data_IF_787113655278
#
_entry.id   IF_787113655278
#
_cell.length_a   1.000
_cell.length_b   1.000
_cell.length_c   1.000
_cell.angle_alpha   90.00
_cell.angle_beta   90.00
_cell.angle_gamma   90.00
#
_symmetry.space_group_name_H-M   'P 1'
#
loop_
_entity.id
_entity.type
_entity.pdbx_description
1 polymer ?
#
# COMPACT_ATOMS: atom_id res chain seq x y z
N UNK A 1 -18.73 12.43 -20.31
CA UNK A 1 -18.59 11.69 -18.79
C UNK A 1 -19.80 10.35 -18.53
N UNK A 2 -19.19 9.39 -18.64
CA UNK A 2 -20.38 8.17 -18.52
C UNK A 2 -20.65 8.05 -17.03
N UNK A 3 -21.75 8.76 -16.83
CA UNK A 3 -22.69 9.30 -15.62
C UNK A 3 -22.91 8.06 -14.40
N UNK A 4 -22.75 6.29 -15.14
CA UNK A 4 -23.03 5.84 -14.23
C UNK A 4 -21.93 5.26 -13.57
N UNK A 5 -20.27 5.79 -13.80
CA UNK A 5 -19.55 5.56 -12.91
C UNK A 5 -19.46 6.15 -11.34
N UNK A 6 -18.98 5.48 -10.71
CA UNK A 6 -19.27 5.83 -9.30
C UNK A 6 -17.94 6.87 -9.10
N UNK A 7 -18.65 8.00 -8.15
CA UNK A 7 -17.63 9.56 -7.95
C UNK A 7 -16.52 8.88 -7.27
N UNK A 8 -15.59 8.46 -7.43
CA UNK A 8 -14.39 7.69 -6.25
C UNK A 8 -13.08 8.92 -5.88
N UNK A 9 -13.45 9.06 -4.16
CA UNK A 9 -12.26 9.50 -3.54
C UNK A 9 -11.49 8.88 -3.36
N UNK A 10 -10.24 9.44 -3.70
CA UNK A 10 -8.83 8.34 -3.21
C UNK A 10 -7.50 9.67 -2.67
N UNK A 11 -8.07 8.99 -1.19
CA UNK A 11 -6.36 9.63 -0.05
C UNK A 11 -4.97 8.57 -0.53
N UNK A 12 -4.56 9.94 -0.28
CA UNK A 12 -3.01 9.44 -0.04
C UNK A 12 -2.59 9.22 -1.55
N UNK A 13 -3.15 10.07 -2.45
CA UNK A 13 -3.40 10.10 -3.45
C UNK A 13 -1.99 10.59 -4.64
N UNK A 14 -1.12 11.28 -3.98
CA UNK A 14 0.02 11.59 -4.06
C UNK A 14 1.36 10.43 -3.39
N UNK A 15 1.01 9.60 -3.01
CA UNK A 15 1.48 8.02 -2.45
C UNK A 15 2.09 7.14 -3.63
N UNK A 16 2.90 6.58 -3.98
CA UNK A 16 3.25 5.41 -4.50
C UNK A 16 2.12 4.77 -5.36
N UNK A 17 1.07 4.06 -4.36
CA UNK A 17 0.21 3.41 -4.89
C UNK A 17 -0.96 3.88 -5.61
N UNK A 18 -0.98 5.57 -4.40
CA UNK A 18 -2.32 6.73 -4.71
C UNK A 18 -1.93 6.69 -6.27
N UNK A 19 -0.79 7.35 -6.81
CA UNK A 19 -0.60 7.55 -7.86
C UNK A 19 -0.53 7.04 -9.18
N UNK A 20 -0.58 5.59 -8.88
CA UNK A 20 -1.16 4.55 -10.26
C UNK A 20 -2.62 4.21 -9.95
N UNK A 21 -3.06 4.30 -9.28
CA UNK A 21 -4.73 4.19 -8.84
C UNK A 21 -5.56 5.85 -9.85
N UNK A 22 -4.79 6.93 -9.48
CA UNK A 22 -5.36 8.31 -9.74
C UNK A 22 -4.72 8.14 -11.09
N UNK A 23 -4.07 7.30 -11.81
CA UNK A 23 -3.66 7.87 -12.98
C UNK A 23 -4.15 7.02 -14.05
N UNK A 24 -4.83 5.49 -13.22
CA UNK A 24 -5.84 4.45 -13.91
C UNK A 24 -7.47 5.04 -13.95
N UNK A 25 -7.68 5.59 -12.78
CA UNK A 25 -8.60 5.82 -12.86
C UNK A 25 -8.98 7.33 -13.92
N UNK A 26 -7.80 8.17 -13.96
CA UNK A 26 -7.75 9.30 -15.06
C UNK A 26 -8.60 8.67 -16.11
N UNK A 27 -7.21 7.93 -17.07
CA UNK A 27 -7.14 7.09 -18.33
C UNK A 27 -8.45 6.52 -18.34
N UNK A 28 -9.32 5.86 -17.69
CA UNK A 28 -10.91 5.29 -17.88
C UNK A 28 -12.07 6.24 -18.11
N UNK A 29 -11.23 7.34 -17.96
CA UNK A 29 -12.57 8.47 -18.24
C UNK A 29 -13.37 8.73 -17.16
N UNK A 30 -12.79 8.48 -15.64
CA UNK A 30 -13.61 8.18 -14.59
C UNK A 30 -12.82 9.64 -13.79
N UNK A 31 -13.40 10.71 -13.53
CA UNK A 31 -12.74 11.89 -12.86
C UNK A 31 -12.78 11.87 -11.40
N UNK A 32 -11.70 11.40 -10.88
CA UNK A 32 -11.58 10.95 -9.26
C UNK A 32 -11.68 12.06 -8.58
N UNK A 33 -12.02 12.56 -7.32
CA UNK A 33 -11.61 13.46 -6.58
C UNK A 33 -9.96 13.02 -5.43
N UNK A 34 -8.76 13.55 -5.90
CA UNK A 34 -8.13 13.11 -5.23
C UNK A 34 -7.45 13.89 -3.93
N UNK A 35 -7.57 13.80 -2.75
CA UNK A 35 -6.85 13.74 -1.52
C UNK A 35 -5.50 14.19 -1.24
N UNK A 36 -5.33 15.30 -1.57
CA UNK A 36 -3.62 15.74 -1.56
C UNK A 36 -3.47 16.98 0.02
N UNK A 37 -2.66 16.80 0.58
CA UNK A 37 -2.17 17.11 1.87
C UNK A 37 -1.81 18.75 2.04
N UNK A 38 -0.66 18.78 1.09
CA UNK A 38 0.10 19.83 0.48
C UNK A 38 -0.14 19.67 -0.71
N UNK A 39 0.09 21.27 -1.38
CA UNK A 39 -0.24 22.03 -2.97
C UNK A 39 0.90 20.73 -3.69
N UNK A 40 2.41 20.90 -2.91
CA UNK A 40 3.37 20.73 -3.79
C UNK A 40 3.61 18.97 -3.75
N UNK A 41 2.91 18.17 -2.93
CA UNK A 41 2.66 16.66 -3.17
C UNK A 41 1.77 16.35 -4.64
N UNK A 42 0.63 17.61 -5.20
CA UNK A 42 0.10 17.08 -6.34
C UNK A 42 1.04 17.65 -7.18
N UNK A 43 1.96 18.22 -7.55
CA UNK A 43 2.77 18.33 -8.97
C UNK A 43 3.18 17.23 -9.96
N UNK A 44 3.32 16.14 -9.05
CA UNK A 44 3.22 14.91 -10.13
C UNK A 44 2.22 13.80 -10.36
N UNK A 45 0.62 14.62 -9.81
CA UNK A 45 0.06 14.02 -10.46
C UNK A 45 -1.22 14.99 -11.00
N UNK A 46 -0.49 16.46 -11.01
CA UNK A 46 -1.06 17.44 -11.26
C UNK A 46 -2.22 18.03 -12.81
N UNK A 47 -1.52 16.88 -13.70
CA UNK A 47 -1.37 16.54 -15.01
C UNK A 47 -3.02 15.54 -14.98
N UNK A 48 -3.04 14.75 -14.20
CA UNK A 48 -4.45 14.01 -14.47
C UNK A 48 -6.14 14.97 -14.54
N UNK A 49 -6.10 13.90 -15.51
CA UNK A 49 -8.35 14.91 -15.43
C UNK A 49 -8.75 14.14 -14.17
N UNK A 50 -8.52 15.31 -12.52
CA UNK A 50 -8.95 14.53 -11.30
C UNK A 50 -9.72 16.02 -10.86
N UNK A 51 -10.49 16.09 -9.87
CA UNK A 51 -10.64 17.11 -8.82
C UNK A 51 -10.05 17.39 -7.79
N UNK A 52 -8.83 17.92 -7.55
CA UNK A 52 -7.90 18.08 -6.65
C UNK A 52 -8.72 18.58 -4.71
N UNK A 53 -8.07 17.75 -3.96
CA UNK A 53 -9.25 18.46 -2.99
C UNK A 53 -8.07 18.46 -1.90
N UNK A 54 -7.75 20.00 -1.17
CA UNK A 54 -7.32 19.72 0.34
C UNK A 54 -7.58 19.12 1.44
N UNK A 55 -7.19 18.43 1.90
CA UNK A 55 -7.28 17.62 3.37
C UNK A 55 -6.14 17.30 3.73
N UNK A 56 -6.10 16.86 5.24
CA UNK A 56 -5.36 16.20 6.05
C UNK A 56 -6.55 14.96 7.07
N UNK A 57 -5.68 14.17 7.30
CA UNK A 57 -6.28 12.98 8.11
C UNK A 57 -6.38 13.30 9.34
N UNK A 58 -5.86 14.52 9.62
CA UNK A 58 -5.43 14.78 11.52
C UNK A 58 -6.22 15.79 11.42
N UNK A 59 -6.69 16.43 10.76
CA UNK A 59 -8.21 17.44 10.60
C UNK A 59 -9.13 17.44 10.19
N UNK A 60 -10.22 16.52 10.80
CA UNK A 60 -12.02 16.10 10.87
C UNK A 60 -12.70 17.47 9.80
N UNK A 61 -12.35 18.63 10.02
CA UNK A 61 -12.76 19.78 9.61
C UNK A 61 -12.97 19.73 8.14
N UNK A 62 -11.63 19.19 7.79
CA UNK A 62 -11.09 18.89 6.54
C UNK A 62 -11.97 17.86 5.33
N UNK A 63 -11.80 17.02 6.06
CA UNK A 63 -12.52 15.86 5.91
C UNK A 63 -14.12 15.71 5.62
N UNK A 64 -14.93 16.63 5.77
CA UNK A 64 -16.41 16.70 5.59
C UNK A 64 -16.23 17.78 4.07
N UNK A 65 -15.37 17.86 3.74
CA UNK A 65 -15.55 18.34 2.11
C UNK A 65 -15.12 17.61 1.69
N UNK A 66 -14.40 17.08 1.76
CA UNK A 66 -13.41 15.67 0.77
C UNK A 66 -14.33 14.83 0.75
N UNK A 67 -15.28 14.41 1.45
CA UNK A 67 -16.22 13.45 1.18
C UNK A 67 -18.03 13.74 0.46
N UNK A 68 -17.83 15.17 0.63
CA UNK A 68 -19.10 15.50 -0.19
C UNK A 68 -19.48 15.11 -1.46
N UNK A 69 -20.36 14.23 -1.95
CA UNK A 69 -20.64 13.92 -3.15
C UNK A 69 -19.97 12.77 -3.57
N UNK A 70 -19.70 11.89 -3.02
CA UNK A 70 -18.54 11.27 -3.31
C UNK A 70 -19.80 9.63 -3.10
N UNK A 71 -19.25 8.97 -3.97
CA UNK A 71 -19.92 7.44 -3.88
C UNK A 71 -19.02 6.63 -3.31
N UNK A 72 -18.00 6.41 -3.34
CA UNK A 72 -16.88 5.60 -3.20
C UNK A 72 -15.76 6.22 -2.72
N UNK A 73 -14.99 5.50 -1.61
CA UNK A 73 -13.48 5.90 -1.08
C UNK A 73 -12.26 4.47 -1.14
N UNK A 74 -11.72 4.72 -1.88
CA UNK A 74 -10.29 4.53 -1.73
C UNK A 74 -9.11 5.13 -0.79
N UNK A 75 -9.28 4.53 0.81
CA UNK A 75 -8.46 4.78 1.84
C UNK A 75 -7.14 4.35 1.40
N UNK A 76 -5.94 5.10 0.60
CA UNK A 76 -4.59 4.30 0.81
C UNK A 76 -3.92 5.48 1.67
N UNK A 77 -4.60 6.65 2.08
CA UNK A 77 -4.42 7.48 3.05
C UNK A 77 -3.52 6.71 4.87
N UNK A 78 -1.76 6.50 4.58
CA UNK A 78 -1.26 6.18 5.72
C UNK A 78 -0.01 6.55 5.71
N UNK A 79 0.78 6.79 6.80
CA UNK A 79 2.10 6.80 7.34
C UNK A 79 2.74 5.25 7.07
N UNK A 80 3.06 4.95 6.03
CA UNK A 80 3.79 3.73 6.11
C UNK A 80 5.48 4.19 6.50
N UNK A 81 5.37 4.09 7.55
CA UNK A 81 6.75 3.87 8.63
C UNK A 81 6.96 3.01 9.37
N UNK A 82 7.79 2.17 9.87
CA UNK A 82 7.80 0.97 11.03
C UNK A 82 8.29 1.87 12.20
N UNK A 83 7.12 2.92 12.26
CA UNK A 83 7.69 3.83 13.80
C UNK A 83 6.89 2.99 15.45
N UNK A 84 6.77 3.71 16.40
CA UNK A 84 5.84 3.41 17.17
C UNK A 84 4.59 3.63 16.94
N UNK A 85 3.96 2.47 17.41
CA UNK A 85 2.23 2.88 17.32
C UNK A 85 2.08 4.28 17.73
N UNK A 86 2.12 4.95 19.27
CA UNK A 86 1.64 6.19 19.58
C UNK A 86 1.94 7.01 18.40
N UNK A 87 3.54 6.89 17.66
CA UNK A 87 3.37 7.84 16.21
C UNK A 87 2.68 7.58 15.37
N UNK A 88 2.18 6.69 14.83
CA UNK A 88 1.13 6.41 13.82
C UNK A 88 -0.25 6.59 13.85
N UNK A 89 -0.60 6.39 15.49
CA UNK A 89 -1.83 6.11 15.60
C UNK A 89 -2.94 7.46 14.99
N UNK A 90 -2.27 8.88 15.31
CA UNK A 90 -3.20 10.20 14.81
C UNK A 90 -3.37 9.96 13.35
N UNK A 91 -2.64 9.36 12.33
CA UNK A 91 -2.72 9.23 11.01
C UNK A 91 -3.49 7.91 10.70
N UNK A 92 -2.65 6.90 11.12
CA UNK A 92 -3.43 5.46 10.59
C UNK A 92 -4.85 5.17 11.38
N UNK A 93 -5.16 5.36 12.67
CA UNK A 93 -6.41 4.81 13.76
C UNK A 93 -7.15 6.04 13.69
N UNK A 94 -6.66 7.06 13.96
CA UNK A 94 -7.92 8.05 14.57
C UNK A 94 -7.87 9.47 12.92
N UNK A 95 -6.96 9.53 12.39
CA UNK A 95 -7.94 9.79 11.22
C UNK A 95 -8.30 8.73 10.01
N UNK A 96 -8.21 7.54 10.32
CA UNK A 96 -8.91 6.79 9.15
C UNK A 96 -10.53 6.96 9.94
N UNK A 97 -10.88 6.95 10.81
CA UNK A 97 -11.95 6.68 11.84
C UNK A 97 -12.84 8.15 11.62
N UNK A 98 -12.06 9.30 11.78
CA UNK A 98 -12.50 10.80 11.33
C UNK A 98 -13.20 10.44 10.15
N UNK A 99 -12.33 10.00 8.86
CA UNK A 99 -12.81 9.99 7.36
C UNK A 99 -13.87 8.62 7.12
N UNK A 100 -13.91 7.77 8.04
CA UNK A 100 -15.59 7.00 7.69
C UNK A 100 -16.56 7.88 8.87
N UNK A 101 -16.54 8.62 10.10
CA UNK A 101 -17.34 9.06 10.22
C UNK A 101 -18.17 10.27 9.54
N UNK A 102 -17.33 11.10 8.70
CA UNK A 102 -17.44 11.78 7.65
C UNK A 102 -17.90 10.86 6.21
N UNK A 103 -17.53 10.19 6.01
CA UNK A 103 -17.81 9.07 5.00
C UNK A 103 -19.46 8.75 5.18
N UNK A 104 -19.77 8.48 6.69
CA UNK A 104 -20.94 8.09 6.85
C UNK A 104 -22.26 9.58 6.64
N UNK A 105 -21.48 10.24 7.34
CA UNK A 105 -22.84 11.76 7.74
C UNK A 105 -22.30 12.04 5.67
N UNK A 106 -21.63 11.37 5.04
CA UNK A 106 -22.25 11.98 3.81
C UNK A 106 -22.75 11.04 2.71
N UNK A 107 -23.58 9.96 3.86
CA UNK A 107 -24.23 8.61 3.02
C UNK A 107 -22.98 8.45 1.93
N UNK A 108 -21.51 8.23 1.93
CA UNK A 108 -20.91 7.30 1.01
C UNK A 108 -21.15 5.73 1.52
N UNK A 109 -21.51 5.28 0.05
CA UNK A 109 -21.78 3.81 0.03
C UNK A 109 -20.69 2.50 0.13
N UNK A 110 -19.26 2.72 -0.11
CA UNK A 110 -18.12 2.20 -0.36
C UNK A 110 -17.12 2.76 0.53
N UNK A 111 -16.61 2.04 1.15
CA UNK A 111 -15.05 2.60 1.72
C UNK A 111 -14.33 1.20 1.72
N UNK A 112 -13.35 1.38 0.78
CA UNK A 112 -12.11 0.71 0.78
C UNK A 112 -10.84 0.99 1.12
N UNK A 113 -10.17 0.17 2.23
CA UNK A 113 -9.27 0.67 2.97
C UNK A 113 -7.70 -0.52 2.50
N UNK A 114 -6.84 0.36 2.40
CA UNK A 114 -5.76 -0.50 2.30
C UNK A 114 -5.07 -0.86 3.78
N UNK A 115 -4.96 -2.05 3.96
CA UNK A 115 -4.30 -3.00 5.25
C UNK A 115 -2.84 -2.86 4.39
N UNK A 116 -2.50 -4.52 5.57
CA UNK A 116 -1.32 -4.82 4.90
C UNK A 116 -1.08 -5.89 5.38
N UNK A 117 -0.29 -7.38 4.67
CA UNK A 117 -0.02 -8.36 5.22
C UNK A 117 0.58 -8.70 6.21
N UNK A 118 1.40 -7.63 6.88
CA UNK A 118 1.91 -7.50 8.09
C UNK A 118 1.13 -7.65 9.62
N UNK A 119 -0.18 -7.80 9.07
CA UNK A 119 -1.03 -7.92 10.05
C UNK A 119 -1.28 -9.32 10.95
N UNK A 120 -0.49 -10.05 9.79
CA UNK A 120 -0.08 -11.62 10.34
C UNK A 120 0.73 -11.87 10.98
N UNK A 121 1.69 -11.58 11.04
CA UNK A 121 2.70 -11.40 11.90
C UNK A 121 3.79 -12.66 11.01
N UNK A 122 4.64 -13.63 11.29
CA UNK A 122 5.32 -14.24 10.45
C UNK A 122 5.22 -15.59 10.94
N UNK A 123 4.98 -16.27 9.38
CA UNK A 123 3.93 -17.47 9.41
C UNK A 123 5.01 -18.37 8.22
N UNK A 124 4.68 -19.65 8.27
CA UNK A 124 5.06 -20.98 7.65
C UNK A 124 4.44 -21.13 6.53
N UNK A 125 2.82 -21.12 6.82
CA UNK A 125 2.13 -22.12 6.38
C UNK A 125 1.22 -20.37 5.08
N UNK A 126 0.81 -20.64 3.96
CA UNK A 126 -0.25 -19.79 3.19
C UNK A 126 -1.44 -19.24 3.97
N UNK A 127 -1.19 -17.60 3.52
CA UNK A 127 -2.61 -17.02 4.34
C UNK A 127 -3.73 -16.99 3.41
N UNK A 128 -4.70 -16.84 3.99
CA UNK A 128 -6.33 -16.18 3.37
C UNK A 128 -6.92 -15.28 4.33
N UNK A 129 -8.21 -15.34 3.92
CA UNK A 129 -8.90 -14.47 4.69
C UNK A 129 -9.52 -14.79 6.21
N UNK A 130 -9.04 -16.09 6.40
CA UNK A 130 -9.66 -16.85 7.46
C UNK A 130 -8.67 -17.25 8.48
N UNK A 131 -7.08 -17.02 8.14
CA UNK A 131 -6.10 -17.07 8.84
C UNK A 131 -6.33 -15.92 10.00
N UNK A 132 -5.99 -16.51 11.61
CA UNK A 132 -5.69 -15.41 12.29
C UNK A 132 -4.75 -14.14 11.95
N UNK A 133 -4.94 -13.27 12.57
CA UNK A 133 -4.01 -11.71 12.99
C UNK A 133 -3.04 -11.59 14.25
N UNK A 134 -2.04 -11.78 13.92
CA UNK A 134 -0.99 -11.48 14.97
C UNK A 134 -0.02 -11.43 14.69
N UNK A 135 -0.43 -9.75 14.61
CA UNK A 135 0.55 -8.37 14.29
C UNK A 135 2.27 -8.62 15.37
N UNK A 136 3.27 -9.25 14.71
CA UNK A 136 4.79 -8.65 15.59
C UNK A 136 4.92 -7.18 15.56
N UNK A 137 4.48 -6.18 14.66
CA UNK A 137 5.19 -4.87 14.67
C UNK A 137 4.27 -4.07 15.21
N UNK A 138 4.44 -2.86 15.48
CA UNK A 138 3.40 -1.82 15.87
C UNK A 138 2.43 -1.35 14.48
N UNK A 139 3.36 -1.56 13.41
CA UNK A 139 2.41 -1.43 11.96
C UNK A 139 1.51 -2.16 12.19
N UNK A 140 1.65 -3.49 12.05
CA UNK A 140 0.96 -4.49 11.72
C UNK A 140 -0.60 -4.15 12.62
N UNK A 141 -0.06 -4.21 13.89
CA UNK A 141 -0.88 -3.88 15.34
C UNK A 141 -1.99 -2.80 15.04
N UNK A 142 -1.33 -1.77 14.82
CA UNK A 142 -2.04 -0.63 14.59
C UNK A 142 -3.38 -0.56 13.12
N UNK A 143 -2.55 -1.33 11.92
CA UNK A 143 -3.44 -1.72 10.81
C UNK A 143 -4.86 -2.60 11.06
N UNK A 144 -4.12 -3.86 11.69
CA UNK A 144 -5.60 -4.35 12.54
C UNK A 144 -6.40 -4.00 12.99
N UNK A 145 -6.08 -3.17 13.80
CA UNK A 145 -7.15 -2.15 14.85
C UNK A 145 -7.73 -1.36 14.27
N UNK A 146 -7.59 -0.88 12.92
CA UNK A 146 -8.23 0.07 12.15
C UNK A 146 -8.87 -0.64 11.36
N UNK A 147 -8.44 -1.70 10.65
CA UNK A 147 -9.41 -2.81 10.30
C UNK A 147 -10.76 -3.07 11.47
N UNK A 148 -10.61 -3.61 12.56
CA UNK A 148 -11.58 -3.94 13.16
C UNK A 148 -12.54 -3.11 13.41
N UNK A 149 -12.28 -1.06 13.80
CA UNK A 149 -12.89 -0.32 14.20
C UNK A 149 -13.60 -0.10 12.97
N UNK A 150 -12.91 0.10 11.86
CA UNK A 150 -13.41 0.88 10.42
C UNK A 150 -15.14 -0.10 10.07
N UNK A 151 -14.18 -1.30 10.30
CA UNK A 151 -15.62 -2.69 9.75
C UNK A 151 -16.57 -2.26 10.83
N UNK A 152 -16.65 -1.99 12.16
CA UNK A 152 -17.52 -1.28 12.96
C UNK A 152 -18.58 -0.70 12.96
N UNK A 153 -17.64 0.62 12.82
CA UNK A 153 -18.21 1.48 12.14
C UNK A 153 -18.93 1.57 11.03
N UNK A 154 -18.67 1.17 9.78
CA UNK A 154 -19.35 0.91 8.55
C UNK A 154 -20.40 0.21 8.90
N UNK A 155 -20.21 -0.82 9.30
CA UNK A 155 -22.02 -1.80 9.87
C UNK A 155 -22.48 -1.15 10.22
N UNK A 156 -21.96 -0.09 11.69
CA UNK A 156 -23.22 0.68 12.15
C UNK A 156 -24.41 1.78 11.32
N UNK A 157 -22.79 2.04 10.54
CA UNK A 157 -23.44 3.18 9.61
C UNK A 157 -23.99 3.05 7.97
N UNK A 158 -24.00 1.34 7.88
CA UNK A 158 -24.59 1.11 6.54
C UNK A 158 -23.91 1.20 5.29
N UNK A 159 -22.56 1.82 5.58
CA UNK A 159 -21.43 1.77 4.24
C UNK A 159 -20.87 0.23 4.50
N UNK A 160 -20.80 -0.07 3.12
CA UNK A 160 -20.23 -1.25 2.67
C UNK A 160 -18.68 -0.94 2.64
N UNK A 161 -17.64 -1.85 3.47
CA UNK A 161 -16.77 -2.06 3.97
C UNK A 161 -15.45 -3.04 3.24
N UNK A 162 -14.79 -3.02 2.59
CA UNK A 162 -13.87 -3.21 2.10
C UNK A 162 -12.39 -3.22 2.97
N UNK A 163 -11.47 -4.34 3.20
CA UNK A 163 -10.47 -3.70 3.54
C UNK A 163 -8.89 -5.31 2.74
N UNK A 164 -8.11 -4.39 2.13
CA UNK A 164 -7.24 -5.48 1.46
C UNK A 164 -6.16 -5.40 2.42
N UNK A 165 -5.32 -6.48 2.79
CA UNK A 165 -4.00 -6.51 3.09
C UNK A 165 -3.08 -6.78 1.73
N UNK A 166 -2.72 -5.30 1.58
CA UNK A 166 -1.55 -5.77 0.98
C UNK A 166 -0.15 -6.22 1.13
N UNK A 167 0.17 -6.68 -0.41
CA UNK A 167 1.14 -6.96 -0.03
C UNK A 167 2.86 -6.28 0.01
N UNK A 168 4.02 -6.44 0.13
CA UNK A 168 4.80 -5.79 -0.96
C UNK A 168 4.94 -5.36 -2.26
N UNK A 169 3.57 -4.10 -2.69
CA UNK A 169 3.53 -3.86 -3.77
C UNK A 169 4.88 -3.35 -4.64
N UNK A 170 5.15 -3.58 -5.73
CA UNK A 170 6.41 -2.87 -6.51
C UNK A 170 6.09 -2.32 -7.54
N UNK A 171 7.36 -1.02 -7.90
CA UNK A 171 7.22 -0.59 -9.36
C UNK A 171 8.35 0.17 -9.42
N UNK A 172 8.17 0.97 -10.52
CA UNK A 172 9.32 1.96 -10.31
C UNK A 172 9.57 3.24 -9.40
N UNK A 173 8.56 3.39 -8.93
CA UNK A 173 8.53 4.82 -7.89
C UNK A 173 8.87 3.47 -6.37
N UNK A 174 9.14 2.45 -6.22
CA UNK A 174 9.46 1.66 -5.09
C UNK A 174 10.52 1.78 -4.34
N UNK A 175 10.85 1.57 -3.25
CA UNK A 175 11.62 1.96 -2.35
C UNK A 175 13.10 1.25 -2.75
N UNK A 176 12.84 0.15 -3.45
CA UNK A 176 14.14 -1.08 -3.83
C UNK A 176 14.50 -0.60 -5.17
N UNK A 177 13.36 0.27 -5.67
CA UNK A 177 13.59 0.16 -7.56
C UNK A 177 14.17 1.96 -7.26
N UNK A 178 14.11 2.66 -6.16
CA UNK A 178 14.81 3.96 -5.97
C UNK A 178 16.13 3.66 -5.51
N UNK A 179 16.35 2.66 -4.31
CA UNK A 179 18.02 2.38 -3.88
C UNK A 179 18.85 1.96 -5.54
N UNK A 180 18.26 1.71 -6.04
CA UNK A 180 18.82 0.42 -7.68
C UNK A 180 19.00 1.52 -8.12
N UNK A 181 18.36 2.86 -8.52
CA UNK A 181 18.46 3.88 -9.15
C UNK A 181 19.89 4.79 -8.81
N UNK A 182 19.92 4.44 -7.33
CA UNK A 182 20.59 5.46 -6.77
C UNK A 182 22.37 4.25 -6.73
N UNK A 183 22.22 3.13 -7.22
CA UNK A 183 23.58 2.42 -7.45
C UNK A 183 23.79 0.95 -6.57
N UNK A 184 23.00 1.38 -5.32
CA UNK A 184 23.18 -0.39 -4.28
C UNK A 184 21.87 -0.24 -3.67
N UNK A 185 20.97 -1.71 -3.62
CA UNK A 185 20.36 -2.04 -3.46
C UNK A 185 20.88 -2.94 -1.83
N UNK A 186 20.48 -2.48 -0.78
CA UNK A 186 20.56 -2.79 0.92
C UNK A 186 19.19 -3.74 1.19
N UNK A 187 19.43 -5.25 1.18
CA UNK A 187 18.61 -5.91 1.76
C UNK A 187 18.91 -6.33 3.36
N UNK A 188 18.03 -5.88 3.94
CA UNK A 188 18.38 -6.42 5.35
C UNK A 188 18.19 -7.56 5.89
N UNK A 189 18.80 -8.96 5.55
CA UNK A 189 18.51 -10.57 5.73
C UNK A 189 19.02 -11.10 4.27
N UNK A 190 18.87 -12.47 4.86
CA UNK A 190 20.06 -13.23 3.46
C UNK A 190 18.56 -13.44 2.73
N UNK A 191 17.20 -13.18 2.68
CA UNK A 191 16.30 -13.20 1.70
C UNK A 191 15.48 -14.21 1.24
N UNK A 192 16.18 -15.73 2.39
CA UNK A 192 15.30 -16.66 2.24
C UNK A 192 14.19 -16.75 2.77
N UNK A 193 13.60 -15.81 3.70
CA UNK A 193 11.73 -15.74 3.92
C UNK A 193 11.16 -15.72 2.26
N UNK A 194 9.74 -16.13 2.49
CA UNK A 194 8.71 -16.01 1.12
C UNK A 194 8.05 -14.93 1.66
N UNK A 195 7.89 -13.73 1.16
CA UNK A 195 7.21 -13.00 0.93
C UNK A 195 6.25 -12.92 -0.26
N UNK A 196 5.25 -11.98 -0.46
CA UNK A 196 4.02 -12.06 -1.64
C UNK A 196 4.61 -10.79 -2.22
N UNK A 197 4.53 -10.61 -3.60
CA UNK A 197 4.84 -9.56 -3.62
C UNK A 197 3.36 -9.13 -4.84
N UNK A 198 3.27 -8.03 -5.38
CA UNK A 198 2.17 -7.89 -6.21
C UNK A 198 2.81 -6.29 -7.28
N UNK A 199 3.25 -5.97 -8.39
CA UNK A 199 2.93 -5.19 -9.23
C UNK A 199 1.76 -4.25 -8.64
N UNK A 200 2.06 -3.14 -8.99
CA UNK A 200 1.29 -1.35 -8.65
C UNK A 200 0.32 -1.35 -9.79
N UNK A 201 0.37 -1.78 -10.83
CA UNK A 201 -0.36 -1.54 -11.57
C UNK A 201 -1.70 -2.75 -11.08
N UNK A 202 -1.39 -3.83 -11.10
CA UNK A 202 -2.46 -5.14 -10.73
C UNK A 202 -2.72 -4.37 -8.79
N UNK A 203 -1.96 -3.99 -8.48
CA UNK A 203 -2.47 -3.43 -7.08
C UNK A 203 -3.60 -2.16 -7.07
N UNK A 204 -3.03 -1.28 -8.18
CA UNK A 204 -4.18 -0.34 -8.40
C UNK A 204 -5.70 -1.16 -9.19
N UNK A 205 -5.60 -1.41 -10.06
CA UNK A 205 -6.84 -2.58 -10.96
C UNK A 205 -7.71 -3.47 -9.51
N UNK A 206 -7.58 -3.68 -8.58
CA UNK A 206 -7.69 -4.58 -8.08
C UNK A 206 -8.41 -3.55 -6.83
N UNK A 207 -7.91 -2.35 -6.38
CA UNK A 207 -8.47 -1.36 -5.57
C UNK A 207 -9.66 -0.81 -6.03
N UNK A 208 -9.37 -0.23 -7.06
CA UNK A 208 -10.26 0.10 -8.10
C UNK A 208 -11.21 -0.96 -8.38
N UNK A 209 -11.29 -2.15 -9.01
CA UNK A 209 -12.22 -3.13 -8.83
C UNK A 209 -13.52 -2.98 -7.84
N UNK A 210 -12.63 -3.09 -6.32
CA UNK A 210 -13.20 -3.17 -5.30
C UNK A 210 -14.48 -2.19 -5.37
N UNK A 211 -13.56 -0.60 -5.23
CA UNK A 211 -14.46 0.59 -5.28
C UNK A 211 -15.66 0.50 -5.93
N UNK A 212 -14.91 0.29 -7.35
CA UNK A 212 -16.63 0.04 -8.35
C UNK A 212 -17.57 -1.00 -8.25
N UNK A 213 -17.62 -2.05 -7.80
CA UNK A 213 -18.17 -3.16 -7.38
C UNK A 213 -18.58 -3.13 -6.22
N UNK A 214 -18.34 -2.34 -5.14
CA UNK A 214 -18.77 -2.55 -3.84
C UNK A 214 -18.28 -3.57 -2.98
N UNK A 215 -16.83 -3.84 -3.26
CA UNK A 215 -16.38 -5.31 -2.17
C UNK A 215 -16.37 -5.42 -0.79
N UNK A 216 -17.03 -6.18 -0.43
CA UNK A 216 -17.50 -6.19 1.12
C UNK A 216 -16.38 -7.75 1.94
N UNK A 217 -15.73 -7.12 3.18
CA UNK A 217 -14.67 -8.18 3.18
C UNK A 217 -13.14 -8.02 3.85
N UNK A 218 -12.49 -8.61 4.59
CA UNK A 218 -11.60 -8.42 4.85
C UNK A 218 -10.52 -9.91 4.14
N UNK A 219 -9.73 -9.46 3.13
CA UNK A 219 -9.06 -10.20 2.04
C UNK A 219 -7.24 -10.15 2.28
N UNK A 220 -6.13 -10.95 2.38
CA UNK A 220 -5.41 -10.48 1.58
C UNK A 220 -5.13 -10.73 0.31
N UNK A 221 -4.67 -9.69 -0.47
CA UNK A 221 -3.72 -10.20 -1.92
C UNK A 221 -2.80 -10.32 -2.13
N UNK A 222 -2.01 -10.96 -3.47
CA UNK A 222 -1.03 -11.24 -4.01
C UNK A 222 -0.75 -11.63 -5.61
N UNK A 223 -0.08 -12.11 -5.75
CA UNK A 223 0.25 -12.90 -7.16
C UNK A 223 0.33 -13.79 -7.13
N UNK A 224 -0.03 -14.81 -8.48
CA UNK A 224 -0.09 -15.88 -8.82
C UNK A 224 1.27 -17.06 -7.91
N UNK A 225 1.99 -16.21 -7.26
CA UNK A 225 3.60 -16.99 -7.38
C UNK A 225 3.80 -16.29 -6.03
N UNK A 226 3.75 -16.45 -4.31
CA UNK A 226 4.89 -16.04 -3.66
C UNK A 226 6.18 -16.71 -3.47
N UNK A 227 7.31 -15.52 -3.68
CA UNK A 227 8.52 -15.30 -3.85
C UNK A 227 9.28 -15.26 -2.54
N UNK A 228 10.87 -15.69 -2.54
CA UNK A 228 11.60 -15.16 -1.33
C UNK A 228 12.29 -13.86 -1.90
N UNK A 229 12.51 -13.34 -1.05
CA UNK A 229 13.22 -11.80 -1.32
C UNK A 229 14.57 -12.20 -1.86
N UNK A 230 15.76 -13.48 -2.06
CA UNK A 230 16.54 -13.37 -2.57
C UNK A 230 16.20 -14.07 -4.30
N UNK A 231 14.91 -14.24 -4.46
CA UNK A 231 14.11 -14.50 -5.94
C UNK A 231 14.11 -13.29 -6.54
N UNK A 232 13.32 -12.65 -5.71
CA UNK A 232 13.36 -11.36 -6.45
C UNK A 232 14.51 -10.53 -6.62
N UNK A 233 15.66 -10.89 -5.74
CA UNK A 233 16.73 -10.09 -6.26
C UNK A 233 17.65 -10.89 -7.57
N UNK A 234 17.68 -12.12 -7.32
CA UNK A 234 17.82 -12.95 -8.74
C UNK A 234 16.78 -12.39 -9.78
N UNK A 235 15.57 -12.26 -9.63
CA UNK A 235 15.41 -11.88 -10.96
C UNK A 235 15.82 -10.23 -11.49
N UNK A 236 15.95 -9.28 -10.52
CA UNK A 236 16.41 -8.24 -10.77
C UNK A 236 18.14 -7.98 -11.61
N UNK A 237 18.46 -8.89 -10.88
CA UNK A 237 20.01 -9.15 -11.65
C UNK A 237 20.36 -10.10 -12.67
N UNK A 238 19.16 -10.84 -12.85
CA UNK A 238 19.09 -11.38 -14.91
C UNK A 238 18.78 -10.65 -15.60
N UNK A 239 17.59 -9.49 -15.34
CA UNK A 239 17.72 -8.37 -15.94
C UNK A 239 18.44 -7.34 -15.87
N UNK A 240 19.10 -6.94 -14.81
CA UNK A 240 20.14 -6.12 -14.77
C UNK A 240 21.01 -6.10 -14.36
N UNK A 241 22.10 -6.88 -14.90
CA UNK A 241 23.42 -7.38 -14.32
C UNK A 241 24.25 -6.57 -13.38
N UNK A 242 24.21 -5.50 -13.73
CA UNK A 242 24.95 -3.91 -13.32
C UNK A 242 24.38 -3.73 -11.89
N UNK A 243 23.43 -4.34 -11.55
CA UNK A 243 22.91 -3.94 -10.41
C UNK A 243 23.45 -4.83 -9.33
N UNK A 244 23.86 -3.33 -8.47
CA UNK A 244 24.37 -3.69 -7.22
C UNK A 244 23.49 -4.27 -6.19
N UNK A 245 23.60 -5.18 -5.01
CA UNK A 245 22.87 -5.80 -4.34
C UNK A 245 23.44 -6.15 -3.28
N UNK A 246 23.73 -5.96 -1.63
CA UNK A 246 24.40 -6.43 -0.79
C UNK A 246 23.30 -7.08 0.16
N UNK A 247 23.31 -8.09 0.59
CA UNK A 247 22.37 -9.04 1.55
C UNK A 247 22.77 -8.82 3.25
N UNK A 248 22.48 -8.42 3.86
CA UNK A 248 23.33 -8.21 5.23
C UNK A 248 22.63 -9.11 6.11
N UNK A 249 23.01 -9.89 7.04
CA UNK A 249 23.37 -10.80 7.87
C UNK A 249 21.57 -9.76 8.82
N UNK A 250 20.74 -10.61 9.04
CA UNK A 250 19.62 -9.68 10.62
C UNK A 250 20.22 -9.29 11.49
N UNK A 251 21.33 -9.91 11.75
CA UNK A 251 21.97 -9.27 13.38
C UNK A 251 22.52 -7.97 13.22
N UNK A 252 23.49 -7.87 11.80
CA UNK A 252 23.66 -6.90 11.53
C UNK A 252 23.29 -5.90 11.17
N UNK A 253 22.21 -5.61 10.18
CA UNK A 253 21.07 -5.00 10.34
C UNK A 253 20.39 -4.04 11.26
N UNK A 254 20.17 -4.99 12.21
CA UNK A 254 19.46 -4.67 13.63
C UNK A 254 20.27 -3.61 14.28
N UNK A 255 21.50 -4.15 14.60
CA UNK A 255 22.71 -3.47 15.22
C UNK A 255 22.90 -1.82 14.64
N UNK A 256 22.92 -2.05 13.56
CA UNK A 256 23.15 -1.01 12.22
C UNK A 256 22.53 0.24 12.39
N UNK A 257 20.88 -0.50 12.20
CA UNK A 257 19.79 0.47 12.05
C UNK A 257 19.62 0.51 13.48
N UNK A 258 19.87 -0.04 14.61
CA UNK A 258 19.56 0.81 16.31
C UNK A 258 20.56 1.70 16.46
N UNK A 259 21.43 1.55 16.20
CA UNK A 259 22.88 2.84 16.27
C UNK A 259 22.41 4.05 15.38
N UNK A 260 21.91 3.73 13.86
CA UNK A 260 21.63 5.02 13.57
C UNK A 260 20.29 5.84 13.75
N UNK A 261 19.01 4.86 14.71
CA UNK A 261 18.10 5.49 14.88
C UNK A 261 17.68 7.17 15.33
N UNK A 262 18.16 6.87 16.70
CA UNK A 262 18.88 8.40 17.21
C UNK A 262 19.40 9.50 17.00
N UNK A 263 20.13 9.37 15.67
CA UNK A 263 20.47 10.67 14.57
C UNK A 263 19.49 11.09 13.49
N UNK A 264 18.43 9.82 13.54
CA UNK A 264 17.82 9.86 12.70
C UNK A 264 16.48 11.46 12.47
N UNK A 265 15.96 11.21 14.12
CA UNK A 265 15.39 12.13 14.65
C UNK A 265 15.21 13.59 13.97
N UNK A 266 16.67 13.61 12.91
CA UNK A 266 17.22 15.59 12.40
C UNK A 266 16.75 14.85 11.13
N UNK A 267 16.40 13.70 10.46
CA UNK A 267 15.88 13.91 9.16
C UNK A 267 14.21 13.71 9.11
N UNK A 268 13.93 14.23 7.52
CA UNK A 268 12.08 15.02 7.43
C UNK A 268 11.46 13.40 7.24
N UNK A 269 11.94 12.29 7.14
CA UNK A 269 11.38 11.16 6.68
C UNK A 269 12.45 10.19 7.15
N UNK A 270 11.84 8.90 8.45
CA UNK A 270 12.51 7.55 8.42
C UNK A 270 12.55 6.55 7.16
N UNK A 271 13.33 6.77 6.28
CA UNK A 271 13.60 5.30 5.34
C UNK A 271 13.60 4.04 6.14
N UNK A 272 13.76 2.86 5.34
CA UNK A 272 13.81 1.91 5.47
C UNK A 272 14.46 1.39 6.45
N UNK A 273 15.91 2.03 7.20
CA UNK A 273 16.95 1.85 7.81
C UNK A 273 16.14 1.89 9.47
N UNK A 274 15.17 1.20 9.68
CA UNK A 274 14.90 1.34 11.40
C UNK A 274 14.93 -0.46 11.30
N UNK A 275 14.48 -0.07 12.52
CA UNK A 275 14.80 -1.94 13.42
C UNK A 275 13.30 -3.04 13.15
N UNK A 276 12.30 -1.87 13.30
CA UNK A 276 11.28 -1.84 12.41
C UNK A 276 10.84 -2.69 11.23
N UNK A 277 11.80 -2.18 10.05
CA UNK A 277 11.55 -2.75 8.33
C UNK A 277 12.63 -3.38 8.40
N UNK A 278 13.69 -4.13 9.36
CA UNK A 278 14.65 -4.92 9.38
C UNK A 278 13.76 -6.12 9.00
N UNK A 279 12.75 -6.08 10.65
CA UNK A 279 11.68 -7.16 11.59
C UNK A 279 11.12 -7.87 10.08
N UNK A 280 10.09 -6.57 9.70
CA UNK A 280 9.61 -6.75 8.60
C UNK A 280 10.03 -7.51 7.32
N UNK A 281 11.32 -7.12 6.49
CA UNK A 281 11.62 -7.88 5.90
C UNK A 281 12.01 -9.72 5.75
N UNK A 282 12.35 -9.56 7.36
CA UNK A 282 12.44 -10.56 8.12
C UNK A 282 10.61 -11.65 7.92
N UNK A 283 9.90 -11.46 7.90
CA UNK A 283 8.71 -12.38 8.24
C UNK A 283 8.27 -13.18 6.87
N UNK A 284 7.82 -14.44 7.14
CA UNK A 284 7.32 -15.14 6.37
C UNK A 284 5.65 -15.19 5.92
N UNK A 285 5.81 -14.49 4.50
CA UNK A 285 3.89 -14.22 4.62
C UNK A 285 3.67 -14.82 3.65
N UNK A 286 3.18 -15.69 3.06
CA UNK A 286 2.76 -16.34 1.80
C UNK A 286 1.27 -15.89 1.47
N UNK A 287 0.62 -15.66 0.43
CA UNK A 287 -0.76 -15.63 0.73
C UNK A 287 -0.82 -16.40 -0.56
N UNK A 288 -2.45 -17.63 -0.45
CA UNK A 288 -2.99 -18.09 -1.27
C UNK A 288 -3.28 -17.49 -2.42
N UNK A 289 -2.75 -17.59 -3.75
CA UNK A 289 -3.02 -17.37 -5.34
C UNK A 289 -4.58 -17.20 -5.34
N UNK A 290 -5.08 -16.05 -6.45
CA UNK A 290 -6.63 -15.81 -6.53
C UNK A 290 -7.25 -14.97 -6.09
N UNK A 291 -7.29 -14.70 -4.73
CA UNK A 291 -8.19 -14.55 -3.75
C UNK A 291 -8.30 -12.52 -4.53
N UNK A 292 -9.58 -12.38 -4.35
CA UNK A 292 -10.29 -10.79 -4.38
C UNK A 292 -10.63 -10.37 -5.78
N UNK A 293 -8.85 -10.90 -6.49
CA UNK A 293 -9.06 -9.98 -8.35
C UNK A 293 -9.51 -11.47 -8.95
N UNK A 294 -9.83 -12.68 -8.53
CA UNK A 294 -10.68 -13.86 -9.32
C UNK A 294 -12.09 -13.49 -8.90
N UNK A 295 -12.76 -13.26 -7.95
CA UNK A 295 -13.90 -12.82 -7.51
C UNK A 295 -14.57 -11.29 -8.59
N UNK A 296 -13.42 -10.34 -8.30
CA UNK A 296 -13.61 -9.11 -9.52
C UNK A 296 -13.85 -9.28 -10.74
N UNK A 297 -13.29 -10.58 -11.42
CA UNK A 297 -13.47 -10.89 -12.49
C UNK A 297 -11.77 -10.27 -13.41
N UNK A 298 -11.24 -10.25 -12.76
CA UNK A 298 -9.61 -9.46 -13.10
C UNK A 298 -9.01 -10.95 -13.30
N UNK A 299 -7.68 -10.63 -14.59
CA UNK A 299 -6.29 -11.04 -14.94
C UNK A 299 -5.26 -10.36 -14.21
N UNK A 300 -4.26 -10.72 -13.64
CA UNK A 300 -3.27 -9.64 -13.19
C UNK A 300 -2.46 -9.43 -14.64
N UNK A 301 -2.25 -8.61 -14.53
CA UNK A 301 -1.03 -8.33 -15.91
C UNK A 301 0.26 -8.56 -15.63
N UNK A 302 0.82 -9.10 -14.30
CA UNK A 302 2.12 -9.35 -14.06
C UNK A 302 1.78 -10.39 -12.65
N UNK A 303 1.32 -11.33 -13.47
CA UNK A 303 1.09 -12.80 -12.91
C UNK A 303 2.56 -13.33 -11.31
N UNK A 304 3.17 -12.86 -11.85
CA UNK A 304 4.61 -13.30 -11.02
C UNK A 304 5.78 -12.35 -11.25
N UNK A 305 6.42 -12.10 -10.21
CA UNK A 305 7.56 -11.58 -10.19
C UNK A 305 8.82 -11.35 -11.82
N UNK A 306 8.64 -12.76 -11.82
CA UNK A 306 9.66 -13.22 -13.26
C UNK A 306 8.69 -12.13 -14.34
N UNK A 307 7.61 -11.34 -14.86
CA UNK A 307 7.30 -10.61 -15.69
C UNK A 307 7.12 -9.25 -15.19
N UNK A 308 6.70 -9.08 -14.08
CA UNK A 308 6.41 -7.64 -13.29
C UNK A 308 7.76 -6.78 -12.96
N UNK A 309 9.06 -7.72 -12.89
CA UNK A 309 10.31 -6.93 -12.85
C UNK A 309 11.08 -6.63 -13.73
N UNK A 310 11.04 -7.54 -14.63
CA UNK A 310 11.42 -7.35 -16.08
C UNK A 310 10.65 -5.53 -16.57
N UNK A 311 9.33 -5.62 -16.67
CA UNK A 311 8.55 -4.55 -16.72
C UNK A 311 9.01 -3.03 -16.45
N UNK A 312 9.23 -3.19 -14.57
CA UNK A 312 9.50 -2.73 -13.77
C UNK A 312 10.81 -1.80 -14.34
N UNK A 313 11.63 -2.66 -14.73
CA UNK A 313 13.20 -2.48 -14.60
C UNK A 313 13.56 -1.49 -16.69
N UNK A 314 12.77 -1.87 -17.26
CA UNK A 314 12.62 -1.34 -18.49
C UNK A 314 11.49 -0.17 -18.63
N UNK A 315 10.94 0.02 -17.65
CA UNK A 315 10.50 1.71 -17.45
C UNK A 315 11.61 2.18 -16.67
N UNK A 316 12.53 2.19 -15.87
CA UNK A 316 13.42 2.80 -15.06
C UNK A 316 14.85 3.13 -16.42
N UNK A 317 15.12 2.03 -16.90
CA UNK A 317 15.68 2.52 -17.95
C UNK A 317 15.43 2.82 -19.42
N UNK A 318 14.21 3.03 -19.75
CA UNK A 318 13.60 4.30 -20.83
C UNK A 318 13.48 5.61 -20.25
N UNK A 319 13.31 5.90 -19.02
CA UNK A 319 13.67 7.41 -18.47
C UNK A 319 15.47 8.06 -18.28
N UNK A 320 16.29 7.00 -18.67
CA UNK A 320 17.73 7.82 -18.45
C UNK A 320 17.96 7.66 -20.50
#
# INVERSE_FOLDING_TARGET
MDKNKPKILVTGASGFIGEEVSRHLSESGCRPRLMIRRPLQGLRIGHLDAEFIQADLTDPKSLVQAVKGVDSILHLGARATFESYETLRPVILDGSLALMEAAAAASVKTFVYSSSLLVYGDLSDEVDAATPAEPVLDYGRIKLETEKRLAREAASAGVTFGALRLPHVYGSMDLYFQQLRNGLLILPGLGRNTFTHLHVADTARILIGCAEQGYQGISPIGDDLPATWAEFLRVVKHHHPRARALALPQWLALTTTAAITPFRRYRPHPGLETPGAVRSYNCNIAVRPGLVWRDLGLNLLFPTIHEGVPAVLQEILADH
#
